data_IF_338672677573
#
_entry.id   IF_338672677573
#
_cell.length_a   1.000
_cell.length_b   1.000
_cell.length_c   1.000
_cell.angle_alpha   90.00
_cell.angle_beta   90.00
_cell.angle_gamma   90.00
#
_symmetry.space_group_name_H-M   'P 1'
#
loop_
_entity.id
_entity.type
_entity.pdbx_description
1 polymer ?
#
# COMPACT_ATOMS: atom_id res chain seq x y z
N UNK A 1 -36.44 7.24 -61.07
CA UNK A 1 -35.84 6.83 -61.08
C UNK A 1 -34.39 7.45 -59.88
N UNK A 2 -34.07 6.42 -58.73
CA UNK A 2 -33.88 5.40 -58.20
C UNK A 2 -33.63 5.82 -56.74
N UNK A 3 -34.47 5.63 -55.92
CA UNK A 3 -34.25 4.22 -54.81
C UNK A 3 -32.75 4.26 -54.60
N UNK A 4 -32.62 4.11 -53.53
CA UNK A 4 -31.75 2.81 -52.07
C UNK A 4 -30.37 3.05 -52.38
N UNK A 5 -30.02 2.97 -51.39
CA UNK A 5 -28.35 1.76 -51.02
C UNK A 5 -27.47 3.06 -51.24
N UNK A 6 -26.71 3.52 -50.48
CA UNK A 6 -26.18 2.91 -49.32
C UNK A 6 -25.95 4.25 -48.20
N UNK A 7 -26.69 3.71 -46.65
CA UNK A 7 -25.63 3.07 -45.76
C UNK A 7 -24.14 3.14 -45.33
N UNK A 8 -24.11 3.93 -43.97
CA UNK A 8 -22.79 4.36 -43.51
C UNK A 8 -21.60 5.68 -43.47
N UNK A 9 -22.02 6.72 -43.17
CA UNK A 9 -21.16 7.56 -41.89
C UNK A 9 -21.87 7.91 -41.25
N UNK A 10 -22.71 7.65 -40.38
CA UNK A 10 -22.59 7.94 -38.88
C UNK A 10 -21.18 8.58 -38.48
N UNK A 11 -20.79 9.84 -38.93
CA UNK A 11 -19.90 10.98 -38.44
C UNK A 11 -20.01 10.44 -36.70
N UNK A 12 -18.85 9.81 -36.19
CA UNK A 12 -19.07 10.16 -34.97
C UNK A 12 -18.25 11.13 -34.34
N UNK A 13 -19.04 12.63 -34.80
CA UNK A 13 -18.37 13.59 -34.46
C UNK A 13 -19.08 14.20 -32.78
N UNK A 14 -18.80 12.98 -32.21
CA UNK A 14 -19.14 13.22 -30.21
C UNK A 14 -18.04 14.45 -29.96
N UNK A 15 -18.98 15.83 -29.88
CA UNK A 15 -18.12 16.44 -29.14
C UNK A 15 -17.94 16.40 -27.85
N UNK A 16 -16.74 16.66 -27.65
CA UNK A 16 -16.45 16.74 -26.06
C UNK A 16 -15.28 17.34 -26.28
N UNK A 17 -16.25 19.17 -26.45
CA UNK A 17 -15.61 20.23 -26.19
C UNK A 17 -16.09 20.52 -24.33
N UNK A 18 -14.98 19.87 -23.65
CA UNK A 18 -15.20 20.15 -21.72
C UNK A 18 -14.00 20.22 -21.42
N UNK A 19 -12.71 20.58 -21.24
CA UNK A 19 -13.06 21.89 -20.95
C UNK A 19 -11.97 23.26 -21.16
N UNK A 20 -12.38 24.19 -21.90
CA UNK A 20 -11.14 24.70 -22.61
C UNK A 20 -11.72 26.01 -21.45
N UNK A 21 -11.10 25.79 -19.70
CA UNK A 21 -10.81 26.59 -19.40
C UNK A 21 -9.66 26.48 -18.02
N UNK A 22 -8.39 25.76 -18.24
CA UNK A 22 -7.40 25.65 -17.32
C UNK A 22 -6.79 27.46 -17.11
N UNK A 23 -7.57 27.96 -16.34
CA UNK A 23 -7.16 29.07 -16.05
C UNK A 23 -6.38 29.18 -15.03
N UNK A 24 -5.12 29.85 -15.54
CA UNK A 24 -3.21 30.15 -14.69
C UNK A 24 -4.15 30.30 -13.21
N UNK A 25 -4.32 29.30 -12.09
CA UNK A 25 -4.13 29.54 -10.84
C UNK A 25 -3.47 27.91 -10.19
N UNK A 26 -1.95 28.32 -10.33
CA UNK A 26 -1.58 27.16 -9.80
C UNK A 26 -1.18 26.20 -10.16
N UNK A 27 -0.52 25.21 -11.12
CA UNK A 27 0.66 24.40 -11.12
C UNK A 27 1.47 24.45 -10.29
N UNK A 28 0.39 23.47 -9.18
CA UNK A 28 0.79 22.90 -7.89
C UNK A 28 1.76 22.62 -8.03
N UNK A 29 3.35 22.39 -7.87
CA UNK A 29 4.17 21.94 -8.38
C UNK A 29 4.02 20.90 -7.60
N UNK A 30 3.89 19.75 -8.35
CA UNK A 30 3.66 18.30 -7.16
C UNK A 30 4.75 17.79 -6.78
N UNK A 31 5.24 18.33 -5.53
CA UNK A 31 6.67 17.88 -4.89
C UNK A 31 6.53 16.12 -5.16
N UNK A 32 7.69 15.68 -5.16
CA UNK A 32 8.40 14.49 -5.39
C UNK A 32 7.96 13.82 -3.88
N UNK A 33 6.94 12.59 -4.01
CA UNK A 33 6.96 12.00 -2.72
C UNK A 33 7.98 11.88 -1.68
N UNK A 34 7.95 12.09 -0.55
CA UNK A 34 8.87 11.81 0.81
C UNK A 34 8.99 10.52 0.52
N UNK A 35 10.55 9.53 0.89
CA UNK A 35 10.58 8.08 1.10
C UNK A 35 9.52 7.68 1.67
N UNK A 36 8.99 7.92 2.88
CA UNK A 36 8.06 7.54 3.97
C UNK A 36 6.56 7.28 2.82
N UNK A 37 6.07 8.28 1.92
CA UNK A 37 5.19 8.11 1.31
C UNK A 37 5.00 7.15 0.46
N UNK A 38 6.50 6.75 -0.55
CA UNK A 38 6.78 5.76 -1.44
C UNK A 38 6.90 4.62 -0.93
N UNK A 39 7.61 4.63 0.59
CA UNK A 39 7.47 3.30 1.68
C UNK A 39 6.41 2.78 1.51
N UNK A 40 5.18 4.09 2.38
CA UNK A 40 3.86 3.43 2.70
C UNK A 40 3.39 3.25 1.06
N UNK A 41 2.62 3.66 -0.16
CA UNK A 41 2.76 3.49 -1.43
C UNK A 41 2.72 2.17 -1.40
N UNK A 42 3.87 1.69 -1.43
CA UNK A 42 4.87 0.46 -1.74
C UNK A 42 4.30 -0.56 -0.86
N UNK A 43 3.95 -0.49 0.31
CA UNK A 43 3.50 -1.24 1.21
C UNK A 43 1.43 -1.86 1.09
N UNK A 44 1.08 -0.47 0.38
CA UNK A 44 -0.72 -0.52 0.11
C UNK A 44 -0.50 -1.42 -1.54
N UNK A 45 0.66 -1.11 -1.99
CA UNK A 45 0.53 -1.88 -3.39
C UNK A 45 1.25 -3.59 -3.19
N UNK A 46 1.64 -3.79 -2.24
CA UNK A 46 1.90 -5.35 -1.89
C UNK A 46 1.06 -5.68 -0.51
N UNK A 47 -0.26 -5.38 -0.76
CA UNK A 47 -0.99 -5.55 1.12
C UNK A 47 -1.23 -6.93 1.00
N UNK A 48 -1.45 -7.94 -0.25
CA UNK A 48 -1.92 -9.00 -0.36
C UNK A 48 -0.67 -9.97 0.11
N UNK A 49 0.49 -9.69 -0.33
CA UNK A 49 1.82 -10.45 0.18
C UNK A 49 1.94 -10.72 1.63
N UNK A 50 1.39 -9.36 1.98
CA UNK A 50 1.48 -8.84 3.45
C UNK A 50 0.37 -9.84 4.43
N UNK A 51 -0.93 -9.73 4.11
CA UNK A 51 -2.04 -10.45 4.20
C UNK A 51 -1.85 -12.16 3.97
N UNK A 52 -1.36 -12.59 3.38
CA UNK A 52 -0.79 -13.95 3.28
C UNK A 52 -0.01 -14.34 3.79
N UNK A 53 1.29 -13.49 4.27
CA UNK A 53 2.16 -13.88 5.25
C UNK A 53 1.29 -14.03 6.65
N UNK A 54 0.44 -12.95 7.25
CA UNK A 54 -0.21 -12.62 8.36
C UNK A 54 -1.33 -14.01 8.30
N UNK A 55 -2.18 -14.85 7.42
CA UNK A 55 -2.67 -15.54 7.09
C UNK A 55 -2.06 -17.28 7.49
N UNK A 56 -0.55 -17.04 7.00
CA UNK A 56 -0.11 -18.39 6.65
C UNK A 56 0.45 -18.53 7.91
N UNK A 57 0.66 -17.50 9.46
CA UNK A 57 1.26 -17.73 10.41
C UNK A 57 0.34 -17.74 11.57
N UNK A 58 -0.84 -17.15 11.30
CA UNK A 58 -1.96 -17.59 12.24
C UNK A 58 -2.61 -18.84 12.45
N UNK A 59 -2.53 -18.99 13.89
CA UNK A 59 -3.04 -20.65 14.83
C UNK A 59 -4.99 -20.60 14.62
N UNK A 60 -5.21 -19.12 14.15
CA UNK A 60 -6.50 -19.19 13.90
C UNK A 60 -7.27 -18.69 12.61
N UNK A 61 -8.83 -18.79 12.50
CA UNK A 61 -9.46 -18.01 11.10
C UNK A 61 -9.05 -16.57 11.17
N UNK A 62 -9.16 -16.18 9.93
CA UNK A 62 -8.65 -14.82 9.97
C UNK A 62 -9.73 -14.22 8.99
N UNK A 63 -10.58 -13.55 9.06
CA UNK A 63 -12.13 -13.13 8.14
C UNK A 63 -11.74 -11.47 7.37
N UNK A 64 -10.74 -10.89 8.23
CA UNK A 64 -10.32 -9.44 8.14
C UNK A 64 -9.23 -9.21 8.83
N UNK A 65 -7.93 -8.87 7.74
CA UNK A 65 -7.17 -7.92 8.19
C UNK A 65 -7.22 -6.37 7.72
N UNK A 66 -6.73 -5.59 8.88
CA UNK A 66 -6.92 -4.07 8.85
C UNK A 66 -5.54 -2.82 9.28
N UNK A 67 -5.05 -3.00 8.33
CA UNK A 67 -3.77 -2.05 8.74
C UNK A 67 -3.94 -0.44 9.24
N UNK A 68 -2.78 -0.43 9.75
CA UNK A 68 -2.65 1.61 10.47
C UNK A 68 -1.87 2.13 9.56
N UNK A 69 -2.23 2.44 8.29
CA UNK A 69 -1.07 3.16 7.50
C UNK A 69 -0.15 4.16 8.31
N UNK A 70 -0.89 4.71 9.20
CA UNK A 70 -0.39 5.94 9.96
C UNK A 70 0.56 5.99 11.18
N UNK A 71 0.18 4.09 11.35
CA UNK A 71 1.88 3.62 12.16
C UNK A 71 2.70 3.63 11.26
N UNK A 72 2.67 3.32 9.98
CA UNK A 72 4.47 2.90 9.48
C UNK A 72 5.37 4.00 9.91
N UNK A 73 6.61 3.75 10.23
CA UNK A 73 7.74 4.05 11.09
C UNK A 73 8.73 3.64 10.46
N UNK A 74 10.22 4.28 9.98
CA UNK A 74 11.37 3.38 10.32
C UNK A 74 11.79 3.30 11.31
N UNK A 75 12.53 2.64 11.95
CA UNK A 75 13.31 2.10 12.99
C UNK A 75 14.27 1.44 12.94
N UNK A 76 15.53 1.96 13.81
CA UNK A 76 17.02 1.53 13.82
C UNK A 76 17.18 0.31 14.82
N UNK A 77 16.98 -0.78 14.66
CA UNK A 77 17.40 -2.34 15.28
C UNK A 77 18.80 -2.39 15.72
N UNK A 78 19.21 -2.02 16.67
CA UNK A 78 20.43 -2.69 17.53
C UNK A 78 20.26 -4.38 17.44
N UNK A 79 21.61 -4.63 17.22
CA UNK A 79 21.81 -6.09 16.81
C UNK A 79 23.18 -6.58 17.68
N UNK A 80 23.79 -5.31 19.31
CA UNK A 80 25.03 -5.07 19.88
C UNK A 80 26.42 -5.41 19.08
N UNK A 81 26.34 -5.30 17.53
CA UNK A 81 27.87 -5.64 17.20
C UNK A 81 28.06 -3.89 16.42
N UNK A 82 29.66 -3.38 16.47
CA UNK A 82 29.85 -1.94 15.71
C UNK A 82 29.65 -2.01 14.34
N UNK A 83 29.36 -2.73 13.70
CA UNK A 83 28.74 -2.44 12.65
C UNK A 83 27.21 -2.31 12.69
N UNK A 84 26.75 -1.59 12.12
CA UNK A 84 25.28 -0.37 12.89
C UNK A 84 24.36 -1.76 12.49
N UNK A 85 23.13 -1.62 13.38
CA UNK A 85 22.38 -1.70 13.70
C UNK A 85 21.46 -1.66 12.14
N UNK A 86 20.32 -2.23 11.55
CA UNK A 86 19.72 -2.43 10.07
C UNK A 86 18.65 -1.46 10.39
N UNK A 87 18.00 -0.65 9.23
CA UNK A 87 16.76 -0.18 9.56
C UNK A 87 15.72 -1.52 9.06
N UNK A 88 14.54 -0.62 9.76
CA UNK A 88 13.40 -1.75 9.23
C UNK A 88 12.23 -0.65 9.25
N UNK A 89 10.92 -1.15 8.47
CA UNK A 89 9.85 -0.51 8.44
C UNK A 89 8.90 -1.05 9.44
N UNK A 90 8.23 -0.43 10.62
CA UNK A 90 7.22 -0.95 11.27
C UNK A 90 6.10 -0.84 10.88
N UNK A 91 4.70 -1.81 10.57
CA UNK A 91 3.23 -1.08 10.67
C UNK A 91 2.72 -2.20 11.46
N UNK A 92 1.99 -1.66 11.78
CA UNK A 92 0.87 -2.06 13.11
C UNK A 92 -0.63 -2.58 12.25
N UNK A 93 -1.11 -3.56 12.64
CA UNK A 93 -2.87 -3.78 12.12
C UNK A 93 -3.56 -4.60 13.41
N UNK A 94 -5.10 -4.87 13.01
CA UNK A 94 -5.17 -5.73 13.68
C UNK A 94 -6.30 -6.56 12.83
N UNK A 95 -7.11 -8.04 13.43
CA UNK A 95 -7.63 -8.91 12.66
C UNK A 95 -8.93 -8.80 13.00
N UNK A 96 -9.91 -9.47 12.48
CA UNK A 96 -11.18 -9.70 12.83
C UNK A 96 -12.01 -8.34 13.40
N UNK A 97 -11.77 -7.39 12.95
CA UNK A 97 -12.35 -5.92 13.75
C UNK A 97 -12.07 -6.11 15.27
N UNK A 98 -11.13 -6.61 15.76
CA UNK A 98 -10.60 -6.59 16.89
C UNK A 98 -9.51 -6.11 17.85
N UNK A 99 -9.06 -5.07 18.03
CA UNK A 99 -8.11 -3.92 18.34
C UNK A 99 -7.29 -4.59 19.52
N UNK A 100 -7.58 -5.90 20.00
CA UNK A 100 -6.68 -6.28 21.15
C UNK A 100 -6.38 -7.32 20.44
N UNK A 101 -6.47 -7.84 19.07
CA UNK A 101 -6.06 -8.73 18.04
C UNK A 101 -4.97 -8.13 17.47
N UNK A 102 -4.02 -7.49 17.63
CA UNK A 102 -3.11 -6.64 16.99
C UNK A 102 -1.87 -7.35 16.95
N UNK A 103 -1.01 -6.80 15.61
CA UNK A 103 -0.23 -7.23 15.09
C UNK A 103 0.70 -5.89 14.91
N UNK A 104 2.35 -6.75 14.53
CA UNK A 104 3.34 -5.83 14.20
C UNK A 104 3.94 -6.74 13.34
N UNK A 105 4.18 -5.87 12.02
CA UNK A 105 5.37 -6.25 11.62
C UNK A 105 6.21 -5.54 11.10
N UNK A 106 7.55 -6.71 10.80
CA UNK A 106 8.78 -5.74 10.72
C UNK A 106 9.25 -5.73 9.38
N UNK A 107 9.73 -5.29 8.12
CA UNK A 107 10.18 -5.26 7.37
C UNK A 107 11.72 -4.50 7.26
N UNK A 108 13.07 -5.33 6.42
CA UNK A 108 14.09 -4.60 6.52
C UNK A 108 13.56 -3.44 5.38
N UNK A 109 15.15 -2.75 4.80
CA UNK A 109 14.89 -1.44 3.94
C UNK A 109 15.60 -2.02 2.95
N UNK A 110 15.71 -1.60 1.81
CA UNK A 110 16.49 -1.94 0.43
C UNK A 110 17.23 -1.35 0.31
N UNK A 111 18.49 -0.83 -0.42
CA UNK A 111 19.16 -0.05 -1.41
C UNK A 111 18.32 1.09 -1.51
N UNK A 112 17.21 0.76 -2.32
CA UNK A 112 16.54 1.78 -2.88
C UNK A 112 15.63 2.44 -1.76
N UNK A 113 15.69 2.53 -0.35
CA UNK A 113 15.14 2.66 0.25
C UNK A 113 13.61 2.11 0.81
N UNK A 114 12.99 0.91 0.01
CA UNK A 114 11.74 0.15 0.07
C UNK A 114 11.40 -0.88 0.98
N UNK A 115 10.68 -1.05 1.26
CA UNK A 115 10.10 -2.23 2.31
C UNK A 115 10.98 -3.81 1.42
N UNK A 116 11.81 -4.65 2.21
CA UNK A 116 11.93 -5.70 1.45
C UNK A 116 10.55 -6.54 1.75
N UNK A 117 9.96 -7.53 1.25
CA UNK A 117 8.51 -8.20 1.28
C UNK A 117 9.40 -9.61 1.88
N UNK A 118 10.91 -9.86 1.51
CA UNK A 118 10.92 -10.91 1.34
C UNK A 118 11.76 -11.21 3.14
N UNK A 119 11.67 -10.22 3.78
CA UNK A 119 11.83 -10.17 4.97
C UNK A 119 11.04 -9.64 5.95
N UNK A 120 10.00 -9.71 5.39
CA UNK A 120 8.47 -9.74 6.50
C UNK A 120 8.78 -11.07 7.79
N UNK A 121 8.35 -10.26 8.72
CA UNK A 121 8.43 -10.85 10.00
C UNK A 121 7.30 -10.48 11.00
N UNK A 122 7.22 -11.04 12.19
CA UNK A 122 6.39 -10.91 12.90
C UNK A 122 7.60 -9.40 14.32
N UNK A 123 7.29 -8.60 13.96
CA UNK A 123 7.53 -7.54 15.64
C UNK A 123 7.06 -7.63 16.55
N UNK A 124 5.85 -8.51 16.89
CA UNK A 124 4.76 -8.64 17.46
C UNK A 124 3.42 -9.28 17.00
N UNK A 125 3.51 -11.28 17.28
CA UNK A 125 2.71 -11.34 16.79
C UNK A 125 0.96 -11.48 17.46
N UNK A 126 0.07 -12.11 16.24
CA UNK A 126 -1.21 -12.33 16.65
C UNK A 126 -1.20 -13.26 18.05
N UNK A 127 -1.64 -12.69 19.78
CA UNK A 127 -1.72 -13.33 20.44
C UNK A 127 -3.48 -13.84 20.71
N UNK A 128 -3.86 -14.86 20.38
CA UNK A 128 -4.94 -14.98 20.71
C UNK A 128 -5.35 -14.85 22.88
N UNK A 129 -5.35 -14.11 23.14
CA UNK A 129 -5.31 -14.46 24.99
C UNK A 129 -6.68 -15.40 25.17
N UNK A 130 -7.23 -16.10 24.10
CA UNK A 130 -8.17 -17.13 24.45
C UNK A 130 -8.35 -17.36 25.94
N UNK A 131 -8.81 -17.12 26.79
CA UNK A 131 -10.14 -17.78 27.58
C UNK A 131 -11.36 -17.34 27.69
#
# INVERSE_FOLDING_TARGET
MNKKRAVKLIILTGIILIFGTISVLGVKKMAEPSIKEKQIAFLKKHENEMNEYIENSAEFQISKITYNWDSVTENTIGNGLPKGAGKVIQIFGFVNNQENLDFRLDLQIDDSNLPDLNTIKYGQPLTDEGE
#
